data_IF_311099769786
#
_entry.id   IF_311099769786
#
_cell.length_a   1.000
_cell.length_b   1.000
_cell.length_c   1.000
_cell.angle_alpha   90.00
_cell.angle_beta   90.00
_cell.angle_gamma   90.00
#
_symmetry.space_group_name_H-M   'P 1'
#
loop_
_entity.id
_entity.type
_entity.pdbx_description
1 polymer ?
#
# COMPACT_ATOMS: atom_id res chain seq x y z
N UNK A 1 -11.41 -6.65 -0.71
CA UNK A 1 -11.75 -6.23 -1.95
C UNK A 1 -13.30 -5.11 -1.89
N UNK A 2 -14.24 -5.97 -1.47
CA UNK A 2 -15.47 -4.55 -1.07
C UNK A 2 -15.07 -2.90 -0.82
N UNK A 3 -14.26 -3.06 0.36
CA UNK A 3 -13.53 -2.05 0.30
C UNK A 3 -12.82 -1.13 -0.69
N UNK A 4 -12.61 -2.05 -0.98
CA UNK A 4 -11.49 -1.17 -3.05
C UNK A 4 -12.24 -1.08 -3.68
N UNK A 5 -13.13 -1.61 -3.95
CA UNK A 5 -14.03 -1.28 -4.69
C UNK A 5 -14.68 -0.36 -4.83
N UNK A 6 -15.40 0.03 -3.33
CA UNK A 6 -16.05 0.90 -3.34
C UNK A 6 -15.27 2.50 -3.18
N UNK A 7 -14.60 1.90 -2.28
CA UNK A 7 -13.54 3.27 -2.28
C UNK A 7 -13.54 3.98 -3.43
N UNK A 8 -12.65 3.24 -4.06
CA UNK A 8 -12.79 3.69 -6.01
C UNK A 8 -13.72 4.29 -6.75
N UNK A 9 -14.97 3.63 -6.72
CA UNK A 9 -16.02 4.45 -6.70
C UNK A 9 -16.74 6.01 -6.51
N UNK A 10 -16.16 5.59 -5.24
CA UNK A 10 -16.25 7.45 -4.27
C UNK A 10 -15.27 8.03 -4.94
N UNK A 11 -13.93 7.63 -5.35
CA UNK A 11 -13.33 8.53 -5.08
C UNK A 11 -12.69 8.78 -6.71
N UNK A 12 -13.78 8.42 -7.67
CA UNK A 12 -14.22 8.80 -9.15
C UNK A 12 -15.01 9.97 -9.10
N UNK A 13 -15.86 9.72 -8.01
CA UNK A 13 -16.69 11.23 -7.88
C UNK A 13 -16.19 12.47 -7.06
N UNK A 14 -14.93 12.23 -6.70
CA UNK A 14 -14.51 13.53 -6.31
C UNK A 14 -12.87 13.90 -6.18
N UNK A 15 -12.26 13.31 -7.15
CA UNK A 15 -10.69 13.14 -7.52
C UNK A 15 -10.60 14.53 -8.24
N UNK A 16 -11.39 14.37 -9.06
CA UNK A 16 -10.70 15.51 -10.02
C UNK A 16 -10.90 14.69 -11.25
N UNK A 17 -10.71 15.59 -12.50
CA UNK A 17 -10.25 14.84 -14.29
C UNK A 17 -8.82 14.41 -13.72
N UNK A 18 -7.88 14.85 -13.17
CA UNK A 18 -6.56 14.40 -13.25
C UNK A 18 -6.31 13.86 -12.24
N UNK A 19 -6.90 13.38 -11.67
CA UNK A 19 -6.51 12.54 -10.13
C UNK A 19 -6.09 10.96 -11.50
N UNK A 20 -4.95 10.60 -10.43
CA UNK A 20 -4.42 9.24 -10.65
C UNK A 20 -4.62 8.51 -8.90
N UNK A 21 -5.30 7.54 -8.96
CA UNK A 21 -5.78 6.81 -7.48
C UNK A 21 -5.74 6.08 -7.22
N UNK A 22 -4.81 5.22 -6.36
CA UNK A 22 -4.73 3.57 -6.68
C UNK A 22 -5.21 3.42 -5.08
N UNK A 23 -6.47 2.78 -4.78
CA UNK A 23 -6.80 2.03 -3.36
C UNK A 23 -6.23 0.73 -3.17
N UNK A 24 -5.69 0.39 -1.66
CA UNK A 24 -5.32 -0.76 -1.40
C UNK A 24 -5.67 -0.92 -0.60
N UNK A 25 -6.85 -2.22 0.14
CA UNK A 25 -7.15 -2.60 1.51
C UNK A 25 -6.64 -3.56 2.12
N UNK A 26 -6.05 -3.61 3.16
CA UNK A 26 -5.37 -4.90 4.02
C UNK A 26 -6.06 -4.96 5.45
N UNK A 27 -6.59 -5.58 5.74
CA UNK A 27 -7.34 -6.21 7.60
C UNK A 27 -7.70 -4.49 8.06
N UNK A 28 -9.19 -3.70 7.00
CA UNK A 28 -9.69 -2.32 6.61
C UNK A 28 -8.90 -1.29 7.30
N UNK A 29 -7.83 -1.20 6.78
CA UNK A 29 -6.72 -0.07 6.64
C UNK A 29 -6.79 -0.10 5.07
N UNK A 30 -6.57 1.22 4.58
CA UNK A 30 -6.19 1.48 3.34
C UNK A 30 -5.68 2.40 3.21
N UNK A 31 -4.72 2.31 2.19
CA UNK A 31 -3.72 2.92 1.52
C UNK A 31 -3.84 3.09 0.26
N UNK A 32 -3.78 4.93 0.15
CA UNK A 32 -3.99 5.74 -1.05
C UNK A 32 -2.72 6.03 -1.51
N UNK A 33 -2.72 5.83 -2.67
CA UNK A 33 -1.33 5.88 -3.66
C UNK A 33 -2.00 7.09 -4.83
N UNK A 34 -0.92 7.45 -5.37
CA UNK A 34 -1.03 8.12 -6.56
C UNK A 34 -1.33 9.44 -6.73
N UNK A 35 -1.32 10.66 -7.44
CA UNK A 35 -1.50 11.91 -7.75
C UNK A 35 -2.68 12.73 -7.93
N UNK A 36 -2.77 13.43 -7.51
CA UNK A 36 -4.19 14.63 -7.72
C UNK A 36 -2.89 16.15 -7.53
N UNK A 37 -4.12 16.71 -8.60
CA UNK A 37 -3.76 18.01 -8.87
C UNK A 37 -3.04 19.42 -7.89
N UNK A 38 -4.07 19.35 -6.68
CA UNK A 38 -3.66 20.22 -5.31
C UNK A 38 -4.25 19.08 -4.03
N UNK A 39 -3.93 20.18 -3.15
CA UNK A 39 -4.13 19.85 -1.76
C UNK A 39 -5.45 19.60 -1.12
N UNK A 40 -6.86 20.44 -2.09
CA UNK A 40 -8.21 20.24 -1.65
C UNK A 40 -8.18 18.91 -2.17
N UNK A 41 -8.13 18.27 -3.24
CA UNK A 41 -8.13 17.02 -3.86
C UNK A 41 -8.03 16.07 -3.29
N UNK A 42 -6.66 16.30 -2.59
CA UNK A 42 -5.90 15.15 -2.05
C UNK A 42 -7.05 14.68 -0.51
N UNK A 43 -7.33 15.91 0.20
CA UNK A 43 -8.30 15.98 1.03
C UNK A 43 -9.73 15.27 1.15
N UNK A 44 -10.36 15.77 -0.36
CA UNK A 44 -11.66 15.04 -0.87
C UNK A 44 -11.67 13.22 -0.80
N UNK A 45 -10.32 13.17 -1.08
CA UNK A 45 -10.25 11.93 -1.53
C UNK A 45 -10.15 11.41 -0.40
N UNK A 46 -9.60 11.66 0.78
CA UNK A 46 -8.93 11.02 2.01
C UNK A 46 -10.73 11.12 2.87
N UNK A 47 -11.36 12.11 2.86
CA UNK A 47 -12.37 11.69 3.23
C UNK A 47 -13.29 11.29 2.45
N UNK A 48 -13.35 11.06 1.41
CA UNK A 48 -14.36 10.08 0.77
C UNK A 48 -14.27 8.51 1.37
N UNK A 49 -12.93 8.35 1.25
CA UNK A 49 -12.36 6.88 1.53
C UNK A 49 -13.07 6.45 2.97
N UNK A 50 -12.41 7.43 4.05
CA UNK A 50 -13.01 7.41 5.41
C UNK A 50 -14.49 7.16 5.45
N UNK A 51 -15.20 7.62 4.67
CA UNK A 51 -16.61 7.18 4.70
C UNK A 51 -17.55 6.29 4.52
N UNK A 52 -15.94 4.76 3.22
CA UNK A 52 -16.87 3.62 3.05
C UNK A 52 -16.32 3.15 4.34
N UNK A 53 -17.83 2.22 4.38
CA UNK A 53 -18.04 1.34 5.48
C UNK A 53 -17.24 0.38 5.63
N UNK A 54 -17.09 0.07 7.24
CA UNK A 54 -15.93 -1.06 7.24
C UNK A 54 -14.25 -0.41 7.31
N UNK A 55 -14.31 0.54 6.94
CA UNK A 55 -12.57 1.45 6.66
C UNK A 55 -12.81 1.58 7.88
N UNK A 56 -11.33 1.17 8.45
CA UNK A 56 -10.62 1.16 10.06
C UNK A 56 -10.08 2.39 10.24
N UNK A 57 -9.12 2.56 9.40
CA UNK A 57 -7.95 3.91 8.88
C UNK A 57 -7.33 3.80 7.84
N UNK A 58 -7.19 5.19 7.37
CA UNK A 58 -6.59 5.21 5.99
C UNK A 58 -5.54 6.11 6.39
N UNK A 59 -4.20 5.68 5.59
CA UNK A 59 -3.02 5.95 5.04
C UNK A 59 -2.91 7.00 3.54
N UNK A 60 -3.10 8.38 3.50
CA UNK A 60 -2.95 9.13 2.51
C UNK A 60 -1.53 8.98 2.01
N UNK A 61 -1.16 8.60 1.09
CA UNK A 61 0.14 8.83 0.17
C UNK A 61 0.09 9.51 -1.06
N UNK A 62 -1.07 9.94 -1.24
CA UNK A 62 -1.14 10.50 -2.79
C UNK A 62 -0.15 12.01 -2.48
N UNK A 63 0.39 11.93 -3.92
CA UNK A 63 1.34 13.06 -4.16
C UNK A 63 0.21 14.17 -5.07
N UNK A 64 0.96 15.64 -4.78
CA UNK A 64 0.14 16.69 -5.44
C UNK A 64 1.33 17.17 -6.61
N UNK A 65 1.13 16.34 -7.59
CA UNK A 65 2.06 16.38 -8.64
C UNK A 65 1.29 16.14 -10.13
N UNK A 66 1.75 16.07 -11.14
CA UNK A 66 1.13 15.89 -12.19
C UNK A 66 1.34 14.30 -12.27
N UNK A 67 0.85 13.74 -12.90
CA UNK A 67 0.06 12.21 -12.93
C UNK A 67 1.09 11.12 -13.71
N UNK A 68 1.45 10.02 -13.11
CA UNK A 68 2.89 9.27 -13.43
C UNK A 68 2.55 8.73 -15.00
N UNK A 69 3.57 8.87 -15.67
CA UNK A 69 3.71 8.33 -17.06
C UNK A 69 3.72 6.90 -17.08
N UNK A 70 3.02 5.95 -18.09
CA UNK A 70 2.98 5.30 -18.24
C UNK A 70 3.78 4.13 -18.27
N UNK A 71 5.75 4.30 -19.06
CA UNK A 71 6.39 4.43 -18.59
C UNK A 71 6.60 3.73 -17.17
N UNK A 72 7.14 5.27 -16.57
CA UNK A 72 7.08 4.93 -14.95
C UNK A 72 5.59 3.84 -13.82
N UNK A 73 4.76 3.68 -14.30
CA UNK A 73 3.67 2.66 -14.08
C UNK A 73 4.12 1.21 -14.24
N UNK A 74 4.44 0.61 -15.41
CA UNK A 74 5.16 -0.22 -15.71
C UNK A 74 6.60 -0.60 -15.14
N UNK A 75 7.11 0.02 -14.89
CA UNK A 75 8.19 0.15 -13.78
C UNK A 75 7.92 0.26 -12.59
N UNK A 76 7.27 0.63 -12.08
CA UNK A 76 6.17 -0.11 -11.29
C UNK A 76 5.90 -0.67 -10.81
N UNK A 77 5.41 -1.99 -12.06
CA UNK A 77 4.54 -3.45 -11.79
C UNK A 77 5.79 -3.63 -11.64
N UNK A 78 6.94 -3.55 -12.67
CA UNK A 78 8.48 -4.77 -12.37
C UNK A 78 8.58 -4.69 -11.21
N UNK A 79 8.58 -3.21 -10.08
CA UNK A 79 9.40 -3.39 -8.61
C UNK A 79 8.61 -4.05 -8.22
N UNK A 80 7.59 -4.15 -8.11
CA UNK A 80 6.51 -4.84 -7.47
C UNK A 80 6.60 -5.99 -7.21
N UNK A 81 6.56 -6.49 -8.64
CA UNK A 81 6.99 -8.41 -9.33
C UNK A 81 8.21 -8.80 -7.96
N UNK A 82 9.44 -7.46 -8.40
CA UNK A 82 10.93 -7.97 -7.45
C UNK A 82 10.83 -7.95 -6.04
N UNK A 83 10.21 -7.50 -5.58
CA UNK A 83 10.05 -7.34 -4.62
C UNK A 83 9.40 -8.75 -3.79
N UNK A 84 7.86 -8.97 -4.30
CA UNK A 84 7.48 -9.85 -4.13
C UNK A 84 8.44 -11.23 -4.13
N UNK A 85 9.27 -11.10 -5.40
CA UNK A 85 10.14 -12.57 -5.73
C UNK A 85 10.97 -12.66 -4.52
N UNK A 86 11.78 -11.38 -3.63
CA UNK A 86 12.56 -11.32 -2.94
C UNK A 86 11.87 -11.66 -1.45
N UNK A 87 10.75 -11.47 -0.96
CA UNK A 87 10.19 -12.04 0.19
C UNK A 87 9.57 -13.25 -0.16
N UNK A 88 9.52 -13.69 -1.41
CA UNK A 88 9.43 -15.34 -1.33
C UNK A 88 10.40 -15.72 -1.25
N UNK A 89 11.80 -15.55 -1.34
CA UNK A 89 12.92 -16.26 -1.57
C UNK A 89 13.76 -16.18 -0.18
N UNK A 90 12.97 -15.34 1.12
CA UNK A 90 13.33 -15.36 1.94
C UNK A 90 12.80 -16.83 3.02
N UNK A 91 13.16 -17.87 3.39
CA UNK A 91 13.10 -18.93 4.30
C UNK A 91 12.08 -18.38 5.38
N UNK A 92 12.87 -16.84 6.24
CA UNK A 92 12.02 -16.31 7.37
C UNK A 92 11.14 -15.66 7.45
N UNK A 93 10.42 -15.68 6.07
CA UNK A 93 9.25 -14.87 5.70
C UNK A 93 8.26 -15.93 5.22
N UNK A 94 7.31 -15.11 5.65
CA UNK A 94 5.76 -15.77 5.19
C UNK A 94 5.36 -14.33 3.87
N UNK A 95 5.67 -14.69 2.99
CA UNK A 95 5.57 -13.60 1.75
C UNK A 95 3.96 -13.31 1.40
N UNK A 96 2.93 -14.51 1.55
CA UNK A 96 1.87 -14.02 1.19
C UNK A 96 0.86 -13.54 2.19
N UNK A 97 1.49 -13.13 3.74
CA UNK A 97 1.16 -12.30 4.25
C UNK A 97 1.81 -10.32 4.41
N UNK A 98 2.45 -10.28 3.09
CA UNK A 98 2.83 -8.94 2.91
C UNK A 98 1.73 -8.47 1.61
N UNK A 99 1.38 -7.21 1.47
CA UNK A 99 0.67 -6.45 0.49
C UNK A 99 1.51 -5.74 0.11
N UNK A 100 2.07 -5.60 -1.31
CA UNK A 100 2.81 -4.98 -1.51
C UNK A 100 2.89 -4.19 -2.92
N UNK A 101 2.75 -2.65 -2.52
CA UNK A 101 2.46 -1.64 -3.83
C UNK A 101 3.53 -0.34 -3.87
N UNK A 102 3.75 -0.20 -4.96
CA UNK A 102 4.23 0.56 -5.46
C UNK A 102 4.17 1.89 -6.58
N UNK A 103 4.84 2.86 -6.25
CA UNK A 103 4.52 4.01 -6.83
C UNK A 103 5.27 5.29 -6.90
N UNK A 104 5.46 5.13 -7.98
CA UNK A 104 7.05 6.31 -8.55
C UNK A 104 8.20 5.78 -7.82
N UNK A 105 8.18 4.65 -7.75
CA UNK A 105 9.69 3.84 -7.12
C UNK A 105 9.31 4.13 -5.50
N UNK A 106 8.78 4.07 -5.26
CA UNK A 106 8.49 4.04 -3.82
C UNK A 106 7.67 2.59 -3.01
N UNK A 107 8.27 1.75 -2.63
CA UNK A 107 7.30 0.68 -2.20
C UNK A 107 6.68 0.83 -0.85
N UNK A 108 5.29 0.27 -1.02
CA UNK A 108 4.50 0.47 0.33
C UNK A 108 4.79 -0.61 0.57
N UNK A 109 4.68 -0.90 1.83
CA UNK A 109 4.27 -2.60 2.74
C UNK A 109 3.27 -2.73 3.93
N UNK A 110 2.41 -3.60 3.59
CA UNK A 110 0.98 -3.93 4.71
C UNK A 110 1.11 -5.67 4.53
N UNK A 111 0.83 -4.84 5.79
CA UNK A 111 0.31 -6.61 6.46
C UNK A 111 0.72 -6.42 7.64
N UNK A 112 0.04 -7.81 8.81
CA UNK A 112 -0.37 -7.94 10.17
C UNK A 112 0.90 -8.54 10.56
N UNK A 113 1.79 -8.14 10.82
CA UNK A 113 2.99 -8.94 11.12
C UNK A 113 4.01 -8.91 12.44
N UNK A 114 4.75 -9.04 13.22
CA UNK A 114 5.68 -8.86 14.13
C UNK A 114 6.79 -7.99 13.45
N UNK A 115 7.83 -7.79 14.48
CA UNK A 115 8.23 -6.05 14.44
C UNK A 115 9.62 -6.96 13.78
N UNK A 116 10.03 -8.25 14.16
CA UNK A 116 11.25 -8.90 13.04
C UNK A 116 10.87 -9.28 11.72
N UNK A 117 9.58 -9.47 11.45
CA UNK A 117 8.69 -9.35 9.87
C UNK A 117 9.40 -8.25 9.40
N UNK A 118 8.76 -7.47 10.02
CA UNK A 118 8.44 -5.71 9.43
C UNK A 118 10.08 -5.30 9.20
N UNK A 119 11.02 -5.45 10.55
CA UNK A 119 12.39 -5.26 9.68
C UNK A 119 12.90 -5.94 8.87
N UNK A 120 12.82 -7.24 8.76
CA UNK A 120 13.44 -7.55 7.88
C UNK A 120 12.99 -7.80 6.50
N UNK A 121 11.51 -7.65 5.88
CA UNK A 121 10.52 -7.37 5.07
C UNK A 121 11.59 -5.93 4.27
N UNK A 122 11.19 -4.57 5.79
CA UNK A 122 11.68 -3.69 4.82
C UNK A 122 13.33 -3.52 4.27
N UNK A 123 14.36 -4.15 5.23
CA UNK A 123 15.47 -4.28 4.78
C UNK A 123 15.56 -4.93 3.19
N UNK A 124 15.02 -6.29 2.98
CA UNK A 124 15.08 -7.23 1.76
C UNK A 124 13.97 -6.19 0.40
N UNK A 125 13.51 -5.31 0.79
CA UNK A 125 12.67 -4.62 -0.17
C UNK A 125 13.43 -3.26 -0.42
N UNK A 126 13.98 -2.84 0.79
CA UNK A 126 14.95 -1.88 0.13
C UNK A 126 16.56 -1.92 -0.71
N UNK A 127 16.70 -3.52 -0.68
CA UNK A 127 17.75 -3.91 -1.49
C UNK A 127 17.65 -3.93 -2.92
N UNK A 128 16.21 -3.86 -2.61
CA UNK A 128 16.09 -4.51 -4.34
C UNK A 128 16.55 -3.17 -5.52
N UNK A 129 16.88 -3.26 -6.14
CA UNK A 129 17.90 -2.63 -7.25
C UNK A 129 16.22 -1.61 -7.79
N UNK A 130 16.27 -0.20 -8.15
CA UNK A 130 15.49 0.99 -8.90
C UNK A 130 14.56 1.30 -7.84
N UNK A 131 14.19 0.59 -6.52
CA UNK A 131 13.88 0.97 -5.23
C UNK A 131 14.05 2.33 -4.78
N UNK A 132 13.14 3.47 -4.25
CA UNK A 132 14.38 4.66 -3.73
C UNK A 132 13.55 4.53 -2.49
N UNK A 133 12.59 4.08 -2.16
CA UNK A 133 12.20 4.41 -0.62
C UNK A 133 10.80 3.25 -0.26
N UNK A 134 11.24 2.73 0.74
CA UNK A 134 10.28 2.05 1.18
C UNK A 134 9.12 2.42 2.20
N UNK A 135 8.17 2.22 2.78
CA UNK A 135 7.00 3.05 3.11
C UNK A 135 6.12 1.61 4.12
N UNK A 136 6.71 1.93 5.33
CA UNK A 136 6.06 1.01 6.63
C UNK A 136 5.03 1.17 6.57
N UNK A 137 3.21 0.24 6.36
CA UNK A 137 2.19 0.68 6.47
C UNK A 137 1.70 -0.60 7.19
N UNK A 138 2.37 -0.89 8.28
CA UNK A 138 2.24 -2.30 9.00
C UNK A 138 1.24 -2.43 10.05
N UNK A 139 0.57 -3.51 10.30
CA UNK A 139 0.08 -3.70 11.68
C UNK A 139 1.13 -4.67 12.78
N UNK A 140 1.69 -3.76 13.89
CA UNK A 140 2.70 -4.90 14.57
C UNK A 140 1.98 -5.49 15.49
N UNK A 141 1.86 -6.82 15.46
CA UNK A 141 0.98 -7.36 16.82
C UNK A 141 2.95 -8.25 17.24
N UNK A 142 2.54 -8.82 18.30
CA UNK A 142 3.58 -9.60 19.16
C UNK A 142 3.47 -11.25 18.65
N UNK A 143 4.06 -12.06 18.89
CA UNK A 143 4.57 -13.70 18.59
C UNK A 143 3.05 -14.20 19.18
N UNK A 144 3.16 -13.43 20.92
CA UNK A 144 1.88 -14.23 21.40
C UNK A 144 0.35 -13.83 20.96
N UNK A 145 0.35 -12.44 20.51
CA UNK A 145 -0.54 -12.27 19.75
C UNK A 145 -1.13 -13.61 18.40
N UNK A 146 -0.20 -13.27 17.39
CA UNK A 146 0.07 -14.02 16.43
C UNK A 146 -0.20 -15.51 16.42
N UNK A 147 0.42 -16.13 17.39
CA UNK A 147 -0.02 -17.58 17.92
C UNK A 147 -1.49 -17.65 18.34
N UNK A 148 -2.45 -16.84 18.99
CA UNK A 148 -3.32 -16.64 19.22
C UNK A 148 -4.14 -16.62 18.20
N UNK A 149 -3.67 -15.79 17.01
CA UNK A 149 -4.57 -15.32 16.04
C UNK A 149 -5.78 -16.58 14.86
N UNK A 150 -6.26 -16.23 14.23
CA UNK A 150 -6.81 -17.09 12.72
C UNK A 150 -5.27 -17.49 12.22
N UNK A 151 -5.41 -17.64 11.39
CA UNK A 151 -4.35 -18.49 9.95
C UNK A 151 -3.83 -16.85 9.33
N UNK A 152 -2.86 -16.68 9.20
CA UNK A 152 -2.63 -15.28 8.24
C UNK A 152 -3.36 -16.16 6.33
N UNK A 153 -3.59 -15.05 5.88
CA UNK A 153 -4.09 -15.08 4.43
C UNK A 153 -3.06 -14.09 3.68
#
# INVERSE_FOLDING_TARGET
QAIELKAANRVREVGGPHAHVNITSYNRTVLITGEVANDADRSAVEQAVQRVENVRSTVNELGVLAPTSIGARSQDTVLTSKVKATLVDARDLQANVFKVVTERSAVYLMGRVTEREANRATELARAVSGVEKVVRVFEIVSEAELANSAPRK
#
